data_IF_676584538009
#
_entry.id   IF_676584538009
#
_cell.length_a   1.000
_cell.length_b   1.000
_cell.length_c   1.000
_cell.angle_alpha   90.00
_cell.angle_beta   90.00
_cell.angle_gamma   90.00
#
_symmetry.space_group_name_H-M   'P 1'
#
loop_
_entity.id
_entity.type
_entity.pdbx_description
1 polymer ?
#
# COMPACT_ATOMS: atom_id res chain seq x y z
N UNK A 1 -4.46 -29.46 26.82
CA UNK A 1 -4.70 -30.14 25.40
C UNK A 1 -5.23 -29.05 25.14
N UNK A 2 -5.24 -28.14 23.85
CA UNK A 2 -6.25 -27.39 23.08
C UNK A 2 -6.77 -28.50 21.59
N UNK A 3 -8.17 -28.51 21.88
CA UNK A 3 -8.34 -29.42 20.67
C UNK A 3 -9.44 -28.61 19.57
N UNK A 4 -8.63 -27.86 18.38
CA UNK A 4 -9.64 -27.13 17.69
C UNK A 4 -9.82 -27.99 16.80
N UNK A 5 -11.10 -28.16 16.43
CA UNK A 5 -11.98 -29.04 15.37
C UNK A 5 -12.54 -27.88 14.22
N UNK A 6 -12.20 -27.86 12.86
CA UNK A 6 -12.52 -26.92 11.99
C UNK A 6 -13.79 -27.79 11.19
N UNK A 7 -14.67 -26.98 10.92
CA UNK A 7 -15.61 -27.76 9.94
C UNK A 7 -15.02 -28.49 8.94
N UNK A 8 -13.71 -28.19 7.93
CA UNK A 8 -12.90 -28.86 7.16
C UNK A 8 -12.16 -29.72 7.69
N UNK A 9 -11.81 -30.01 8.94
CA UNK A 9 -10.96 -30.80 9.61
C UNK A 9 -12.08 -31.79 10.45
N UNK A 10 -12.40 -32.85 10.54
CA UNK A 10 -13.92 -33.51 11.06
C UNK A 10 -12.98 -34.19 12.10
N UNK A 11 -11.65 -34.25 11.85
CA UNK A 11 -10.50 -35.43 12.81
C UNK A 11 -9.72 -34.82 12.76
N UNK A 12 -9.37 -34.36 13.94
CA UNK A 12 -7.82 -33.99 14.89
C UNK A 12 -6.62 -35.16 14.64
N UNK A 13 -5.90 -35.18 13.97
CA UNK A 13 -4.92 -36.27 13.57
C UNK A 13 -3.36 -36.21 14.64
N UNK A 14 -3.34 -36.46 15.94
CA UNK A 14 -1.73 -36.10 15.76
C UNK A 14 -0.97 -37.12 16.71
N UNK A 15 0.19 -37.01 16.18
CA UNK A 15 1.53 -38.44 16.59
C UNK A 15 1.42 -38.18 18.00
N UNK A 16 1.70 -39.67 18.69
CA UNK A 16 1.95 -39.93 19.96
C UNK A 16 3.05 -39.27 20.26
N UNK A 17 4.13 -39.49 19.66
CA UNK A 17 5.85 -38.91 19.74
C UNK A 17 5.67 -37.38 20.11
N UNK A 18 4.71 -36.77 19.56
CA UNK A 18 5.16 -35.68 18.96
C UNK A 18 4.31 -35.29 20.66
N UNK A 19 3.44 -35.73 21.02
CA UNK A 19 2.51 -35.35 21.70
C UNK A 19 2.90 -35.57 23.44
N UNK A 20 3.29 -36.71 23.59
CA UNK A 20 3.88 -37.33 24.80
C UNK A 20 5.20 -36.12 26.07
N UNK A 21 6.05 -35.26 25.17
CA UNK A 21 7.00 -34.66 25.73
C UNK A 21 6.14 -33.38 26.33
N UNK A 22 4.78 -33.19 25.39
CA UNK A 22 3.76 -32.34 26.02
C UNK A 22 2.91 -32.19 27.40
N UNK A 23 2.69 -33.52 28.05
CA UNK A 23 2.38 -33.97 28.67
C UNK A 23 3.39 -34.53 29.84
N UNK A 24 2.62 -34.80 31.09
CA UNK A 24 3.46 -35.78 32.32
C UNK A 24 3.30 -37.37 31.85
N UNK A 25 4.18 -37.34 30.82
CA UNK A 25 3.92 -38.96 30.48
C UNK A 25 5.26 -39.68 30.15
N UNK A 26 5.49 -40.57 29.93
CA UNK A 26 6.80 -41.07 29.18
C UNK A 26 6.73 -41.35 27.77
N UNK A 27 7.20 -41.13 26.76
CA UNK A 27 7.66 -41.79 25.61
C UNK A 27 7.44 -42.54 24.80
N UNK A 28 6.53 -43.99 25.35
CA UNK A 28 6.64 -45.19 24.56
C UNK A 28 6.30 -45.70 23.24
N UNK A 29 7.76 -46.72 23.09
CA UNK A 29 7.78 -47.03 21.70
C UNK A 29 6.36 -47.88 21.03
N UNK A 30 5.53 -48.62 22.03
CA UNK A 30 4.96 -49.44 21.51
C UNK A 30 3.62 -48.84 22.49
N UNK A 31 2.79 -49.34 21.92
CA UNK A 31 1.26 -49.01 21.41
C UNK A 31 0.46 -49.41 22.85
N UNK A 32 0.79 -50.56 23.18
CA UNK A 32 0.05 -50.97 24.08
C UNK A 32 0.25 -49.96 25.44
N UNK A 33 1.65 -50.02 25.60
CA UNK A 33 1.99 -48.93 27.22
C UNK A 33 1.62 -47.16 26.96
N UNK A 34 1.83 -46.75 25.50
CA UNK A 34 1.00 -46.07 25.35
C UNK A 34 -0.19 -45.43 25.83
N UNK A 35 -0.99 -46.16 25.43
CA UNK A 35 -2.31 -46.33 25.36
C UNK A 35 -2.68 -46.83 26.78
N UNK A 36 -1.99 -47.53 27.79
CA UNK A 36 -2.15 -47.77 29.18
C UNK A 36 -1.97 -46.29 29.63
N UNK A 37 -1.29 -45.41 28.91
CA UNK A 37 -0.59 -44.06 30.17
C UNK A 37 -2.14 -43.33 29.45
N UNK A 38 -2.38 -43.22 28.62
CA UNK A 38 -3.11 -42.16 27.77
C UNK A 38 -4.53 -42.03 28.26
N UNK A 39 -5.29 -43.81 27.90
CA UNK A 39 -6.36 -43.86 28.23
C UNK A 39 -7.15 -43.24 29.38
N UNK A 40 -6.66 -43.41 30.75
CA UNK A 40 -7.61 -42.65 31.90
C UNK A 40 -8.01 -41.40 31.32
N UNK A 41 -6.80 -40.50 30.65
CA UNK A 41 -7.00 -39.19 30.77
C UNK A 41 -8.17 -39.24 29.35
N UNK A 42 -8.33 -39.82 27.96
CA UNK A 42 -8.96 -40.09 27.43
C UNK A 42 -10.12 -40.55 27.72
N UNK A 43 -10.24 -41.65 28.32
CA UNK A 43 -11.84 -42.00 28.81
C UNK A 43 -12.50 -40.52 29.56
N UNK A 44 -11.90 -40.04 30.50
CA UNK A 44 -12.52 -38.76 31.01
C UNK A 44 -13.38 -37.48 30.15
N UNK A 45 -11.81 -37.16 29.05
CA UNK A 45 -12.54 -36.51 28.05
C UNK A 45 -13.37 -36.88 26.87
N UNK A 46 -13.95 -38.25 27.03
CA UNK A 46 -15.24 -38.83 26.72
C UNK A 46 -16.14 -38.42 27.01
N UNK A 47 -16.26 -38.53 28.53
CA UNK A 47 -16.83 -39.20 29.86
C UNK A 47 -17.89 -37.45 29.49
N UNK A 48 -17.05 -36.82 29.36
CA UNK A 48 -17.00 -34.79 29.40
C UNK A 48 -17.80 -34.82 27.81
N UNK A 49 -17.84 -35.42 27.17
CA UNK A 49 -18.23 -35.49 25.72
C UNK A 49 -17.36 -34.37 24.99
N UNK A 50 -16.40 -34.10 25.49
CA UNK A 50 -15.33 -33.12 24.48
C UNK A 50 -14.89 -33.82 23.43
N UNK A 51 -14.75 -35.38 23.28
CA UNK A 51 -14.32 -36.11 22.13
C UNK A 51 -15.75 -37.09 22.34
N UNK A 52 -15.84 -37.77 20.95
CA UNK A 52 -16.55 -39.10 20.97
C UNK A 52 -16.16 -40.10 21.16
N UNK A 53 -14.34 -39.98 20.62
CA UNK A 53 -13.95 -41.57 20.44
C UNK A 53 -12.78 -40.82 20.10
N UNK A 54 -11.26 -41.63 20.46
CA UNK A 54 -10.04 -41.50 19.99
C UNK A 54 -9.75 -43.22 19.44
N UNK A 55 -9.25 -42.72 17.98
CA UNK A 55 -9.25 -44.21 17.14
C UNK A 55 -7.48 -43.73 17.22
N UNK A 56 -6.48 -45.67 17.81
CA UNK A 56 -5.68 -45.49 17.74
C UNK A 56 -5.31 -46.13 16.58
N UNK A 57 -4.67 -45.79 15.75
CA UNK A 57 -3.91 -46.19 14.44
C UNK A 57 -2.29 -46.49 14.11
N UNK A 58 -1.83 -47.21 13.51
CA UNK A 58 -0.23 -46.76 13.10
C UNK A 58 0.02 -46.46 12.00
N UNK A 59 0.71 -45.02 12.05
CA UNK A 59 1.16 -45.02 10.21
C UNK A 59 2.12 -46.07 9.79
N UNK A 60 1.97 -45.74 7.97
CA UNK A 60 3.01 -46.64 7.37
C UNK A 60 4.42 -46.57 7.62
N UNK A 61 4.88 -45.86 8.39
CA UNK A 61 6.25 -45.57 8.90
C UNK A 61 6.51 -45.52 10.23
N UNK A 62 5.62 -46.64 10.42
CA UNK A 62 5.72 -47.21 12.32
C UNK A 62 5.42 -46.18 13.22
N UNK A 63 4.64 -45.17 13.10
CA UNK A 63 4.61 -44.18 13.86
C UNK A 63 3.23 -44.51 14.79
N UNK A 64 2.88 -44.11 16.15
CA UNK A 64 1.50 -44.47 16.90
C UNK A 64 1.08 -42.96 16.39
N UNK A 65 -0.52 -43.09 16.38
CA UNK A 65 -1.41 -41.72 15.89
C UNK A 65 -2.35 -41.87 16.49
N UNK A 66 -2.64 -41.02 16.98
CA UNK A 66 -3.70 -40.57 18.23
C UNK A 66 -5.42 -39.68 16.68
N UNK A 67 -6.40 -40.59 16.68
CA UNK A 67 -7.39 -39.79 15.70
C UNK A 67 -8.68 -39.67 16.73
N UNK A 68 -8.52 -37.84 16.96
CA UNK A 68 -9.76 -37.42 17.50
C UNK A 68 -11.22 -37.33 17.01
N UNK A 69 -12.17 -37.52 17.50
CA UNK A 69 -13.42 -37.36 16.82
C UNK A 69 -13.96 -36.70 17.64
N UNK A 70 -14.75 -35.31 17.17
CA UNK A 70 -15.12 -34.34 17.99
C UNK A 70 -16.00 -34.73 18.77
N UNK A 71 -16.90 -34.39 19.94
CA UNK A 71 -17.84 -35.07 20.73
C UNK A 71 -18.92 -33.37 20.54
N UNK A 72 -19.84 -33.67 20.79
CA UNK A 72 -20.57 -32.77 21.38
C UNK A 72 -20.47 -31.39 21.81
N UNK A 73 -20.11 -31.17 23.00
CA UNK A 73 -19.41 -30.15 24.02
C UNK A 73 -19.21 -29.14 22.54
N UNK A 74 -17.79 -29.71 21.60
CA UNK A 74 -17.13 -28.97 20.66
C UNK A 74 -18.31 -28.55 19.37
N UNK A 75 -19.17 -29.18 19.02
CA UNK A 75 -19.92 -29.16 18.33
C UNK A 75 -20.85 -27.53 18.29
N UNK A 76 -21.29 -27.75 19.69
CA UNK A 76 -22.20 -26.74 20.01
C UNK A 76 -21.72 -25.33 19.76
N UNK A 77 -20.70 -25.16 19.85
CA UNK A 77 -19.72 -23.44 20.07
C UNK A 77 -19.14 -23.37 18.65
N UNK A 78 -19.54 -24.18 17.33
CA UNK A 78 -19.47 -24.06 16.14
C UNK A 78 -20.91 -23.42 15.74
N UNK A 79 -21.98 -23.80 16.15
CA UNK A 79 -23.32 -23.16 15.87
C UNK A 79 -24.04 -21.76 16.14
N UNK A 80 -23.39 -21.69 17.84
CA UNK A 80 -23.77 -20.57 18.16
C UNK A 80 -22.91 -19.09 18.22
N UNK A 81 -22.04 -19.08 17.33
CA UNK A 81 -21.20 -18.13 17.02
C UNK A 81 -21.32 -17.30 15.98
N UNK A 82 -22.87 -16.88 16.05
CA UNK A 82 -23.87 -15.79 15.73
C UNK A 82 -23.99 -15.35 16.54
N UNK A 83 -23.89 -14.54 16.90
CA UNK A 83 -24.61 -13.24 18.34
C UNK A 83 -24.50 -14.07 19.35
N UNK A 84 -23.44 -13.83 19.95
CA UNK A 84 -23.54 -12.81 21.53
C UNK A 84 -22.32 -12.29 22.42
N UNK A 85 -22.95 -11.05 22.92
CA UNK A 85 -22.11 -10.24 23.67
C UNK A 85 -21.38 -10.39 24.94
N UNK A 86 -20.03 -10.35 25.36
CA UNK A 86 -19.34 -11.07 26.76
C UNK A 86 -20.34 -10.36 27.52
N UNK A 87 -20.75 -11.70 28.52
CA UNK A 87 -20.99 -11.49 29.76
C UNK A 87 -20.25 -11.47 30.75
N UNK A 88 -19.56 -10.79 31.73
CA UNK A 88 -18.67 -10.86 32.62
C UNK A 88 -19.47 -12.07 33.82
N UNK A 89 -18.56 -13.03 33.80
CA UNK A 89 -18.09 -13.96 35.05
C UNK A 89 -17.21 -14.55 34.67
N UNK A 90 -16.07 -15.03 35.76
CA UNK A 90 -15.38 -16.16 36.46
C UNK A 90 -13.97 -16.51 36.02
N UNK A 91 -12.98 -16.19 37.05
CA UNK A 91 -12.05 -16.12 36.73
C UNK A 91 -10.94 -17.78 36.82
N UNK A 92 -11.08 -17.55 34.99
CA UNK A 92 -9.89 -18.30 34.46
C UNK A 92 -8.92 -17.67 34.01
N UNK A 93 -7.56 -17.46 34.11
CA UNK A 93 -6.54 -17.01 33.81
C UNK A 93 -6.90 -17.03 31.92
N UNK A 94 -6.58 -15.60 31.87
CA UNK A 94 -6.85 -15.53 29.93
C UNK A 94 -5.47 -16.07 29.11
N UNK A 95 -5.34 -17.65 29.31
CA UNK A 95 -4.21 -17.74 28.21
C UNK A 95 -4.49 -17.34 26.99
N UNK A 96 -3.76 -15.96 26.50
CA UNK A 96 -3.73 -15.11 25.56
C UNK A 96 -3.18 -15.99 24.05
N UNK A 97 -3.30 -17.52 23.67
CA UNK A 97 -3.06 -17.82 22.67
C UNK A 97 -2.65 -17.26 21.85
N UNK A 98 -1.62 -16.68 21.24
CA UNK A 98 -1.20 -16.57 19.75
C UNK A 98 -1.06 -17.33 19.08
N UNK A 99 -2.04 -17.70 18.62
CA UNK A 99 -1.62 -18.66 16.85
C UNK A 99 -0.51 -18.65 16.64
N UNK A 100 0.42 -19.11 16.29
CA UNK A 100 1.05 -19.75 15.52
C UNK A 100 0.75 -20.01 13.96
N UNK A 101 0.58 -19.35 13.26
CA UNK A 101 0.27 -19.61 11.57
C UNK A 101 1.48 -19.92 11.58
N UNK A 102 1.26 -21.22 10.65
CA UNK A 102 2.58 -21.92 10.19
C UNK A 102 3.17 -20.33 9.44
N UNK A 103 4.27 -20.51 10.32
CA UNK A 103 4.90 -18.96 9.48
C UNK A 103 5.51 -19.70 8.36
N UNK A 104 4.81 -19.66 7.08
CA UNK A 104 5.31 -20.06 5.65
C UNK A 104 6.52 -19.16 5.64
N UNK A 105 7.94 -19.87 5.36
CA UNK A 105 9.08 -19.88 5.53
C UNK A 105 8.97 -18.60 4.04
N UNK A 106 10.27 -17.42 4.43
CA UNK A 106 10.03 -16.28 3.36
C UNK A 106 10.40 -17.53 2.06
N UNK A 107 11.44 -18.20 1.43
CA UNK A 107 11.26 -19.13 0.38
C UNK A 107 9.98 -19.37 0.06
N UNK A 108 9.21 -21.00 0.86
CA UNK A 108 7.75 -21.62 0.23
C UNK A 108 7.19 -19.94 -0.41
N UNK A 109 6.76 -19.00 0.75
CA UNK A 109 6.13 -17.64 -0.26
C UNK A 109 6.54 -17.18 -0.82
N UNK A 110 7.97 -16.89 -1.26
CA UNK A 110 8.57 -16.30 -2.43
C UNK A 110 7.29 -17.39 -3.97
N UNK A 111 8.05 -18.86 -4.14
CA UNK A 111 7.51 -19.85 -4.61
C UNK A 111 6.40 -19.95 -5.07
N UNK A 112 5.56 -20.09 -4.23
CA UNK A 112 4.28 -19.89 -4.03
C UNK A 112 3.69 -18.52 -4.63
N UNK A 113 3.80 -17.86 -4.43
CA UNK A 113 3.62 -16.73 -4.83
C UNK A 113 3.75 -16.46 -6.51
N UNK A 114 4.98 -17.17 -7.02
CA UNK A 114 5.52 -16.83 -8.26
C UNK A 114 4.32 -18.30 -8.67
N UNK A 115 4.00 -19.42 -8.78
CA UNK A 115 3.28 -20.41 -9.13
C UNK A 115 1.67 -20.03 -9.02
N UNK A 116 1.25 -19.54 -8.43
CA UNK A 116 0.26 -18.66 -8.18
C UNK A 116 -0.35 -17.43 -9.46
N UNK A 117 0.96 -16.70 -9.47
CA UNK A 117 1.10 -15.34 -10.67
C UNK A 117 0.63 -16.27 -11.64
N UNK A 118 1.66 -17.42 -11.97
CA UNK A 118 1.99 -18.10 -13.33
C UNK A 118 0.91 -18.77 -13.64
N UNK A 119 -0.09 -19.75 -12.89
CA UNK A 119 -0.57 -21.29 -12.93
C UNK A 119 -2.48 -20.65 -12.35
N UNK A 120 -2.06 -20.21 -11.44
CA UNK A 120 -3.65 -19.44 -10.71
C UNK A 120 -3.76 -20.66 -9.49
N UNK A 121 -2.74 -21.35 -9.23
CA UNK A 121 -2.62 -22.67 -7.98
C UNK A 121 -2.07 -21.98 -7.11
N UNK A 122 -3.09 -22.39 -5.94
CA UNK A 122 -2.97 -21.55 -4.40
C UNK A 122 -1.99 -22.58 -4.05
N UNK A 123 -2.14 -23.84 -3.70
CA UNK A 123 -1.59 -24.91 -3.34
C UNK A 123 -0.71 -25.53 -3.39
N UNK A 124 0.72 -25.08 -4.59
CA UNK A 124 1.80 -25.73 -5.11
C UNK A 124 2.63 -25.86 -3.45
N UNK A 125 3.31 -26.71 -3.77
CA UNK A 125 3.99 -27.51 -2.96
C UNK A 125 5.70 -27.56 -3.43
N UNK A 126 6.32 -26.60 -3.05
CA UNK A 126 7.62 -25.93 -3.31
C UNK A 126 8.80 -27.04 -3.71
N UNK A 127 9.08 -27.60 -4.85
CA UNK A 127 10.27 -28.50 -4.72
C UNK A 127 11.89 -28.12 -3.87
N UNK A 128 12.32 -28.82 -3.26
CA UNK A 128 13.63 -28.00 -2.63
C UNK A 128 14.60 -27.75 -3.41
N UNK A 129 14.63 -27.75 -4.49
CA UNK A 129 15.56 -27.34 -5.51
C UNK A 129 14.79 -25.30 -5.79
N UNK A 130 13.80 -25.59 -5.77
CA UNK A 130 13.26 -24.22 -6.09
C UNK A 130 12.87 -23.71 -4.76
N UNK A 131 13.50 -24.51 -4.05
CA UNK A 131 13.74 -23.45 -2.26
C UNK A 131 15.09 -22.94 -1.99
N UNK A 132 15.88 -23.67 -2.76
CA UNK A 132 17.54 -23.49 -2.57
C UNK A 132 17.72 -22.17 -3.03
N UNK A 133 16.85 -22.25 -4.51
CA UNK A 133 17.01 -21.07 -5.81
C UNK A 133 16.36 -20.12 -4.94
N UNK A 134 15.65 -19.80 -4.30
CA UNK A 134 14.67 -18.55 -3.82
C UNK A 134 15.59 -18.26 -2.24
N UNK A 135 16.17 -18.87 -1.98
CA UNK A 135 17.40 -18.52 -0.90
C UNK A 135 18.53 -17.72 -1.26
N UNK A 136 18.64 -18.50 -2.30
CA UNK A 136 19.52 -17.67 -2.75
C UNK A 136 19.08 -15.87 -3.27
N UNK A 137 18.45 -15.82 -3.98
CA UNK A 137 17.67 -15.10 -4.38
C UNK A 137 17.35 -13.82 -3.72
N UNK A 138 16.49 -14.29 -2.41
CA UNK A 138 16.56 -13.94 -1.16
C UNK A 138 17.84 -12.92 -0.01
N UNK A 139 19.08 -13.97 -0.54
CA UNK A 139 20.42 -13.84 0.25
C UNK A 139 20.88 -12.67 -0.89
N UNK A 140 20.68 -12.28 -2.01
CA UNK A 140 21.06 -11.40 -3.29
C UNK A 140 20.51 -9.77 -3.37
N UNK A 141 18.95 -10.07 -2.96
CA UNK A 141 17.96 -8.78 -3.23
C UNK A 141 17.47 -8.49 -2.33
N UNK A 142 16.90 -9.57 -1.32
CA UNK A 142 15.94 -9.46 -0.42
C UNK A 142 14.46 -9.57 -0.05
N UNK A 143 13.67 -10.10 1.10
CA UNK A 143 11.91 -10.95 0.68
C UNK A 143 11.49 -9.63 -0.12
N UNK A 144 11.79 -8.31 0.13
CA UNK A 144 10.52 -7.23 0.27
C UNK A 144 10.81 -6.54 -1.31
N UNK A 145 12.38 -6.62 -1.60
CA UNK A 145 12.72 -6.15 -3.23
C UNK A 145 11.55 -7.32 -4.24
N UNK A 146 12.23 -8.83 -4.29
CA UNK A 146 11.86 -9.33 -5.06
C UNK A 146 10.19 -9.90 -4.88
N UNK A 147 9.52 -9.78 -3.47
CA UNK A 147 7.83 -9.68 -3.58
C UNK A 147 6.97 -8.98 -4.48
N UNK A 148 7.84 -7.16 -4.17
CA UNK A 148 7.16 -6.27 -5.20
C UNK A 148 7.64 -6.45 -6.34
N UNK A 149 8.74 -7.08 -7.12
CA UNK A 149 8.87 -7.32 -8.38
C UNK A 149 8.44 -8.68 -9.18
N UNK A 150 7.79 -9.15 -8.22
CA UNK A 150 7.64 -10.64 -8.80
C UNK A 150 6.17 -11.04 -10.04
N UNK A 151 5.15 -9.53 -9.44
CA UNK A 151 4.59 -9.93 -10.76
C UNK A 151 4.69 -9.09 -12.00
N UNK A 152 5.76 -8.48 -12.11
CA UNK A 152 6.30 -7.91 -13.25
C UNK A 152 7.32 -8.80 -14.22
N UNK A 153 7.86 -9.64 -13.19
CA UNK A 153 8.55 -10.62 -13.82
C UNK A 153 8.02 -11.75 -14.26
N UNK A 154 7.22 -12.46 -13.59
CA UNK A 154 6.15 -13.24 -14.05
C UNK A 154 5.37 -12.59 -15.48
N UNK A 155 5.20 -11.33 -15.74
CA UNK A 155 4.40 -10.76 -16.67
C UNK A 155 5.36 -10.58 -17.66
N UNK A 156 7.05 -10.53 -17.86
CA UNK A 156 7.47 -10.33 -18.36
C UNK A 156 7.86 -11.90 -19.11
N UNK A 157 8.17 -12.50 -18.36
CA UNK A 157 8.62 -13.73 -18.58
C UNK A 157 7.49 -14.94 -19.41
N UNK A 158 6.26 -14.17 -18.88
CA UNK A 158 4.83 -14.67 -20.02
C UNK A 158 4.57 -14.65 -21.65
N UNK A 159 5.20 -12.98 -21.81
CA UNK A 159 5.38 -12.49 -22.73
C UNK A 159 6.24 -13.20 -23.45
N UNK A 160 7.48 -13.56 -23.45
CA UNK A 160 9.10 -13.72 -23.51
C UNK A 160 8.63 -15.20 -24.22
N UNK A 161 8.53 -16.07 -23.21
CA UNK A 161 8.88 -17.49 -22.41
C UNK A 161 7.44 -17.98 -22.25
N UNK A 162 6.56 -18.31 -22.49
CA UNK A 162 4.97 -18.75 -22.13
C UNK A 162 5.17 -20.50 -21.70
N UNK A 163 6.42 -20.95 -22.28
CA UNK A 163 6.32 -22.31 -21.82
C UNK A 163 7.49 -22.47 -20.55
N UNK A 164 8.11 -21.93 -20.59
CA UNK A 164 8.75 -21.56 -18.76
C UNK A 164 8.02 -21.95 -17.43
N UNK A 165 7.63 -22.82 -17.16
CA UNK A 165 7.14 -22.51 -15.86
C UNK A 165 7.71 -23.03 -14.74
N UNK A 166 8.95 -23.09 -14.90
CA UNK A 166 9.97 -22.99 -13.52
C UNK A 166 10.23 -21.80 -12.84
N UNK A 167 10.62 -21.98 -11.91
CA UNK A 167 10.97 -20.62 -10.60
C UNK A 167 12.02 -20.28 -11.16
N UNK A 168 12.92 -21.09 -11.67
CA UNK A 168 14.52 -21.15 -11.78
C UNK A 168 14.95 -20.23 -12.94
N UNK A 169 13.67 -20.06 -13.91
CA UNK A 169 13.70 -19.03 -15.04
C UNK A 169 13.66 -17.87 -14.71
N UNK A 170 13.30 -17.59 -13.60
CA UNK A 170 13.22 -16.04 -13.17
C UNK A 170 14.72 -15.29 -12.91
N UNK A 171 15.67 -16.16 -12.92
CA UNK A 171 16.94 -15.76 -12.43
C UNK A 171 17.55 -14.63 -13.92
N UNK A 172 17.33 -14.67 -14.79
CA UNK A 172 17.53 -13.90 -15.97
C UNK A 172 16.31 -12.58 -15.78
N UNK A 173 15.21 -12.61 -15.41
CA UNK A 173 14.57 -11.43 -15.67
C UNK A 173 14.37 -10.54 -14.39
N UNK A 174 14.92 -10.98 -13.29
CA UNK A 174 14.72 -10.22 -11.80
C UNK A 174 15.73 -8.97 -12.31
N UNK A 175 16.99 -9.12 -12.46
CA UNK A 175 18.26 -7.97 -12.20
C UNK A 175 17.13 -7.33 -13.32
N UNK A 176 17.04 -7.28 -14.69
CA UNK A 176 16.59 -6.32 -15.70
C UNK A 176 14.87 -5.76 -14.85
N UNK A 177 13.98 -6.27 -14.10
CA UNK A 177 12.66 -5.54 -13.69
C UNK A 177 13.09 -4.85 -12.39
N UNK A 178 14.17 -5.29 -11.58
CA UNK A 178 14.69 -4.74 -10.25
C UNK A 178 14.95 -3.22 -11.15
N UNK A 179 16.10 -3.07 -11.91
CA UNK A 179 16.72 -1.66 -12.66
C UNK A 179 15.65 -1.02 -13.19
N UNK A 180 14.67 -1.57 -13.59
CA UNK A 180 13.80 -1.05 -14.19
C UNK A 180 13.02 -0.18 -13.47
N UNK A 181 12.33 -0.98 -12.30
CA UNK A 181 11.70 -0.19 -11.15
C UNK A 181 12.22 1.02 -10.49
N UNK A 182 14.28 1.03 -10.23
CA UNK A 182 14.48 1.74 -9.99
C UNK A 182 14.54 3.20 -10.43
N UNK A 183 14.93 2.42 -12.02
CA UNK A 183 14.57 4.28 -12.60
C UNK A 183 13.40 4.64 -13.03
N UNK A 184 12.28 3.78 -12.80
CA UNK A 184 10.90 4.14 -12.56
C UNK A 184 9.94 5.03 -11.18
N UNK A 185 11.31 4.83 -10.21
CA UNK A 185 10.98 5.22 -9.06
C UNK A 185 11.94 6.59 -8.63
N UNK A 186 12.97 6.28 -9.23
CA UNK A 186 13.68 7.51 -9.28
C UNK A 186 12.99 8.87 -10.27
N UNK A 187 12.48 8.31 -11.48
CA UNK A 187 11.85 9.33 -11.98
C UNK A 187 10.94 10.00 -11.77
N UNK A 188 9.99 9.34 -11.02
CA UNK A 188 9.22 9.50 -10.41
C UNK A 188 9.21 10.29 -9.21
N UNK A 189 10.15 10.39 -8.40
CA UNK A 189 10.75 11.71 -7.41
C UNK A 189 11.10 12.44 -8.08
N UNK A 190 11.55 12.89 -8.98
CA UNK A 190 12.54 14.08 -10.00
C UNK A 190 10.78 14.89 -10.23
N UNK A 191 9.97 14.52 -11.29
CA UNK A 191 8.59 14.44 -11.21
C UNK A 191 8.13 15.03 -10.40
N UNK A 192 7.93 14.58 -8.65
CA UNK A 192 7.05 14.96 -7.68
C UNK A 192 7.98 16.60 -7.52
N UNK A 193 9.72 16.43 -7.04
CA UNK A 193 10.10 17.16 -6.90
C UNK A 193 10.25 18.87 -8.01
N UNK A 194 9.90 18.47 -9.07
CA UNK A 194 9.38 19.58 -10.00
C UNK A 194 8.47 19.97 -10.20
N UNK A 195 7.47 19.25 -9.81
CA UNK A 195 6.08 19.64 -9.53
C UNK A 195 5.64 20.73 -8.55
N UNK A 196 6.24 20.22 -7.39
CA UNK A 196 6.90 20.87 -6.42
C UNK A 196 7.37 22.56 -6.31
N UNK A 197 8.22 22.16 -7.36
CA UNK A 197 9.56 23.68 -7.61
C UNK A 197 8.34 24.61 -8.24
N UNK A 198 7.78 24.03 -9.19
CA UNK A 198 6.73 25.01 -10.06
C UNK A 198 5.77 25.36 -9.43
N UNK A 199 5.03 24.76 -8.74
CA UNK A 199 3.67 25.10 -7.63
C UNK A 199 4.76 26.40 -6.68
N UNK A 200 6.01 26.39 -6.06
CA UNK A 200 6.66 27.51 -5.29
C UNK A 200 6.66 28.50 -6.42
N UNK A 201 7.16 28.19 -7.38
CA UNK A 201 7.58 29.40 -8.71
C UNK A 201 6.14 30.06 -8.74
N UNK A 202 5.47 29.32 -8.97
CA UNK A 202 3.90 29.97 -9.68
C UNK A 202 2.99 30.71 -8.38
N UNK A 203 3.27 30.54 -7.24
CA UNK A 203 3.02 30.98 -6.24
C UNK A 203 4.01 32.07 -5.85
N UNK A 204 5.35 32.10 -6.11
CA UNK A 204 5.94 33.32 -6.18
C UNK A 204 5.44 34.83 -6.96
N UNK A 205 5.64 34.02 -8.28
CA UNK A 205 5.01 34.63 -9.33
C UNK A 205 3.47 35.40 -9.30
N UNK A 206 2.96 34.52 -8.68
CA UNK A 206 1.40 35.22 -8.27
C UNK A 206 1.68 36.03 -7.15
N UNK A 207 2.53 36.10 -6.07
CA UNK A 207 2.18 37.17 -4.68
C UNK A 207 3.03 38.63 -5.36
N UNK A 208 4.10 38.37 -6.40
CA UNK A 208 4.56 39.46 -7.14
C UNK A 208 4.11 40.05 -8.09
N UNK A 209 2.78 39.45 -8.32
CA UNK A 209 1.97 39.85 -9.51
C UNK A 209 0.83 40.88 -8.77
N UNK A 210 0.36 40.36 -7.53
CA UNK A 210 -0.60 40.74 -6.49
C UNK A 210 0.56 42.31 -5.98
N UNK A 211 1.58 41.89 -5.32
CA UNK A 211 2.32 43.11 -4.92
C UNK A 211 2.37 44.47 -6.04
N UNK A 212 2.68 43.54 -7.29
CA UNK A 212 2.48 44.94 -8.50
C UNK A 212 1.22 45.82 -8.61
N UNK A 213 0.33 44.46 -8.69
CA UNK A 213 -1.08 45.56 -8.21
C UNK A 213 -1.05 46.36 -7.84
N UNK A 214 -0.93 45.94 -6.37
CA UNK A 214 -1.48 46.38 -5.16
C UNK A 214 -0.99 47.95 -5.09
N UNK A 215 0.61 48.14 -5.27
CA UNK A 215 1.25 48.89 -5.61
C UNK A 215 0.67 50.24 -6.46
N UNK A 216 0.27 49.44 -8.03
CA UNK A 216 -0.19 50.23 -9.06
C UNK A 216 -1.38 50.80 -8.33
N UNK A 217 -2.25 50.35 -7.67
CA UNK A 217 -3.29 50.90 -6.93
C UNK A 217 -3.11 52.17 -6.50
N UNK A 218 -2.06 51.74 -5.00
CA UNK A 218 -1.60 52.49 -4.25
C UNK A 218 -1.28 53.70 -4.63
N UNK A 219 -0.12 53.83 -6.12
CA UNK A 219 0.24 55.12 -6.19
C UNK A 219 -1.26 55.66 -7.55
N UNK A 220 -2.20 55.09 -8.04
CA UNK A 220 -3.21 55.51 -8.58
C UNK A 220 -3.75 56.14 -7.67
N UNK A 221 -4.52 56.00 -6.17
CA UNK A 221 -4.88 56.53 -5.68
C UNK A 221 -4.48 57.75 -4.90
N UNK A 222 -3.40 58.14 -5.03
CA UNK A 222 -2.55 58.97 -4.57
C UNK A 222 -2.73 60.31 -5.50
N UNK A 223 -2.40 59.57 -6.96
CA UNK A 223 -2.59 60.29 -8.27
C UNK A 223 -3.70 61.02 -8.40
N UNK A 224 -4.90 60.61 -8.14
CA UNK A 224 -6.08 61.06 -8.04
C UNK A 224 -6.19 62.06 -7.37
N UNK A 225 -5.93 61.59 -5.89
CA UNK A 225 -5.73 62.95 -4.60
C UNK A 225 -5.13 64.13 -4.85
N UNK A 226 -4.26 63.89 -5.58
CA UNK A 226 -3.17 65.49 -6.35
C UNK A 226 -3.66 66.65 -7.34
N UNK A 227 -4.14 67.89 -6.86
CA UNK A 227 -4.39 68.61 -7.46
C UNK A 227 -4.01 68.35 -9.14
N UNK A 228 -4.55 69.07 -10.11
CA UNK A 228 -4.91 69.24 -11.44
C UNK A 228 -3.28 69.80 -11.91
N UNK A 229 -2.83 70.94 -11.18
CA UNK A 229 -1.62 71.71 -11.33
C UNK A 229 -0.50 70.86 -11.06
N UNK A 230 -0.60 69.91 -9.92
CA UNK A 230 0.61 68.87 -9.35
C UNK A 230 0.55 67.85 -10.68
N UNK A 231 -0.37 66.91 -11.02
CA UNK A 231 -0.81 66.52 -12.09
C UNK A 231 -0.22 66.72 -13.33
N UNK A 232 -0.11 68.21 -14.26
CA UNK A 232 0.12 68.51 -15.05
C UNK A 232 2.20 68.93 -14.93
N UNK A 233 2.11 69.19 -13.68
CA UNK A 233 4.21 69.13 -13.62
C UNK A 233 4.52 67.98 -13.44
N UNK A 234 4.13 66.79 -12.82
CA UNK A 234 4.43 65.49 -13.12
C UNK A 234 4.65 65.05 -14.33
N UNK A 235 3.54 64.77 -14.84
CA UNK A 235 3.65 64.96 -16.61
C UNK A 235 4.42 65.69 -17.60
N UNK A 236 4.62 66.69 -17.06
CA UNK A 236 5.72 67.12 -17.76
C UNK A 236 6.94 67.36 -17.61
N UNK A 237 7.20 67.06 -16.25
CA UNK A 237 8.94 66.37 -16.26
C UNK A 237 8.63 64.84 -16.21
N UNK A 238 7.87 63.93 -16.39
CA UNK A 238 7.49 62.47 -17.10
C UNK A 238 8.14 62.33 -18.84
N UNK A 239 7.65 63.32 -19.30
CA UNK A 239 8.02 63.51 -19.86
C UNK A 239 9.04 63.86 -21.01
N UNK A 240 9.74 64.92 -20.07
CA UNK A 240 10.99 65.62 -20.50
C UNK A 240 12.16 64.72 -20.32
N UNK A 241 11.12 63.96 -19.27
CA UNK A 241 12.46 62.21 -18.89
C UNK A 241 13.02 61.67 -19.88
N UNK A 242 11.77 61.72 -20.46
CA UNK A 242 11.57 59.93 -21.69
C UNK A 242 12.66 60.36 -22.50
N UNK A 243 13.27 59.30 -22.85
CA UNK A 243 14.51 59.46 -24.21
C UNK A 243 14.05 59.74 -25.27
N UNK A 244 13.81 60.70 -26.50
CA UNK A 244 13.40 61.34 -27.54
C UNK A 244 13.31 59.84 -28.38
N UNK A 245 14.12 58.85 -28.62
CA UNK A 245 13.89 57.52 -29.22
C UNK A 245 12.81 56.52 -28.68
N UNK A 246 12.52 56.61 -27.54
CA UNK A 246 11.83 56.19 -26.89
C UNK A 246 10.12 56.84 -27.21
N UNK A 247 10.14 58.32 -27.30
CA UNK A 247 8.89 58.68 -27.88
C UNK A 247 9.03 58.94 -29.24
N UNK A 248 9.86 58.55 -29.69
CA UNK A 248 9.30 58.40 -31.21
C UNK A 248 9.05 57.31 -31.67
N UNK A 249 9.13 55.99 -30.84
CA UNK A 249 8.66 55.32 -31.39
C UNK A 249 7.22 54.57 -30.48
N UNK A 250 6.85 55.26 -29.84
CA UNK A 250 5.81 55.40 -29.02
C UNK A 250 4.53 55.40 -30.29
N UNK A 251 5.38 57.15 -30.91
CA UNK A 251 4.76 58.15 -31.90
C UNK A 251 4.22 56.98 -33.18
N UNK A 252 5.34 56.18 -33.54
CA UNK A 252 5.52 55.42 -34.60
C UNK A 252 4.67 53.67 -34.23
N UNK A 253 4.56 53.62 -33.71
CA UNK A 253 3.37 52.05 -33.09
C UNK A 253 2.37 52.66 -33.53
N UNK A 254 2.10 54.32 -32.88
CA UNK A 254 0.39 54.71 -32.90
C UNK A 254 -0.08 55.19 -34.33
N UNK A 255 0.75 54.93 -35.24
CA UNK A 255 0.77 55.62 -36.81
C UNK A 255 0.39 54.14 -38.00
N UNK A 256 1.03 52.87 -36.98
CA UNK A 256 1.05 52.11 -37.90
C UNK A 256 -0.65 50.77 -37.14
N UNK A 257 -1.12 51.33 -36.37
CA UNK A 257 -1.95 50.25 -35.67
C UNK A 257 -3.41 50.97 -36.07
N UNK A 258 -4.26 50.69 -37.19
CA UNK A 258 -6.00 50.65 -37.60
C UNK A 258 -6.19 50.22 -36.76
N UNK A 259 -6.13 49.55 -35.49
CA UNK A 259 -6.25 48.40 -35.14
C UNK A 259 -6.93 49.06 -33.10
N UNK A 260 -7.98 49.94 -32.67
CA UNK A 260 -8.34 50.51 -31.69
C UNK A 260 -7.73 49.93 -30.70
N UNK A 261 -6.54 49.33 -30.17
CA UNK A 261 -6.28 49.64 -28.85
C UNK A 261 -6.26 50.11 -27.79
N UNK A 262 -7.21 50.54 -27.12
CA UNK A 262 -6.78 52.12 -25.85
C UNK A 262 -5.69 51.49 -25.15
N UNK A 263 -5.00 53.35 -25.25
CA UNK A 263 -3.93 53.44 -25.02
C UNK A 263 -3.70 54.04 -23.39
N UNK A 264 -2.53 53.58 -22.90
CA UNK A 264 -2.05 53.83 -21.60
C UNK A 264 -2.17 54.65 -20.91
N UNK A 265 -1.93 56.13 -21.57
CA UNK A 265 -2.51 57.69 -21.58
C UNK A 265 -3.80 57.35 -21.77
N UNK A 266 -4.72 57.17 -22.38
CA UNK A 266 -6.35 57.38 -22.43
C UNK A 266 -6.82 56.74 -21.38
N UNK A 267 -6.31 55.45 -20.52
CA UNK A 267 -6.94 54.91 -19.46
C UNK A 267 -7.02 55.30 -18.21
N UNK A 268 -7.05 56.80 -18.13
CA UNK A 268 -7.04 57.63 -16.94
C UNK A 268 -8.14 58.84 -16.98
N UNK A 269 -8.39 59.24 -18.54
CA UNK A 269 -9.89 59.71 -18.34
C UNK A 269 -11.47 59.00 -18.19
N UNK A 270 -11.45 57.96 -18.57
CA UNK A 270 -13.13 57.27 -18.79
C UNK A 270 -13.17 56.46 -17.63
N UNK A 271 -13.19 56.69 -16.70
CA UNK A 271 -13.93 56.03 -15.36
C UNK A 271 -14.74 56.62 -14.36
N UNK A 272 -15.60 57.76 -15.09
CA UNK A 272 -16.71 58.38 -14.39
C UNK A 272 -18.42 58.26 -14.16
N UNK A 273 -18.20 57.15 -15.44
CA UNK A 273 -19.72 56.60 -15.31
C UNK A 273 -19.49 55.12 -16.27
N UNK A 274 -20.41 54.23 -15.34
CA UNK A 274 -20.58 53.27 -15.88
C UNK A 274 -21.46 51.89 -14.82
N UNK A 275 -22.53 52.56 -13.99
CA UNK A 275 -23.59 51.81 -13.03
C UNK A 275 -23.32 50.66 -14.14
N UNK A 276 -23.21 49.78 -13.80
CA UNK A 276 -23.52 48.14 -14.29
C UNK A 276 -24.84 47.85 -12.85
N UNK A 277 -26.32 47.53 -13.67
CA UNK A 277 -26.92 46.32 -13.44
C UNK A 277 -26.64 45.10 -12.93
N UNK A 278 -26.54 44.67 -11.99
CA UNK A 278 -26.77 42.84 -12.12
C UNK A 278 -27.73 42.33 -12.35
N UNK A 279 -28.22 41.60 -13.69
CA UNK A 279 -29.34 41.14 -14.10
C UNK A 279 -29.07 39.28 -13.46
N UNK A 280 -29.85 39.21 -12.17
CA UNK A 280 -29.93 37.68 -11.60
C UNK A 280 -30.38 37.06 -12.51
N UNK A 281 -30.04 35.92 -13.03
CA UNK A 281 -30.53 34.31 -13.45
C UNK A 281 -30.26 33.45 -12.65
#
# INVERSE_FOLDING_TARGET
LLFKFTADIPKLMINYQTLAPFLPVRVEPRLSWARKQLDPAISDLVERGVVTRVDWTESRDGKIQLHFIPGPALKREHSANRRCSPSNDSAMEQVTVRELPYSESPTERLVRSFHRLWSGTPNHHPAKSELKFAEQLIGEYGVEELDAVMKHVVRTMKTEFPNARTFSATARYIPAVIEQRRRDEKSRLTRQSELEQQQVDDAEHRKQKSRKFRRRDELLAKWRELSVTDREQIRQAAVAAIPYDVLRRIESAHTDLTDPRPCVLDYFSNQSTGSRQVRRR
#
